data_IF_467219359960
#
_entry.id   IF_467219359960
#
_cell.length_a   1.000
_cell.length_b   1.000
_cell.length_c   1.000
_cell.angle_alpha   90.00
_cell.angle_beta   90.00
_cell.angle_gamma   90.00
#
_symmetry.space_group_name_H-M   'P 1'
#
loop_
_entity.id
_entity.type
_entity.pdbx_description
1 polymer ?
#
# COMPACT_ATOMS: atom_id res chain seq x y z
N UNK A 1 20.38 15.54 -0.06
CA UNK A 1 19.36 15.13 0.83
C UNK A 1 20.68 14.73 2.10
N UNK A 2 20.43 15.79 3.30
CA UNK A 2 21.32 15.19 4.39
C UNK A 2 21.56 14.37 5.45
N UNK A 3 22.29 13.65 4.85
CA UNK A 3 22.82 12.26 5.74
C UNK A 3 21.46 12.15 6.93
N UNK A 4 21.18 13.13 7.61
CA UNK A 4 20.67 12.74 8.88
C UNK A 4 19.16 12.72 8.10
N UNK A 5 18.62 13.17 7.08
CA UNK A 5 17.45 12.97 6.96
C UNK A 5 17.18 11.66 6.85
N UNK A 6 18.02 10.89 5.62
CA UNK A 6 18.03 9.23 5.71
C UNK A 6 18.03 8.63 6.54
N UNK A 7 18.98 8.78 7.38
CA UNK A 7 18.58 7.76 9.01
C UNK A 7 17.00 8.06 9.66
N UNK A 8 17.07 9.50 9.78
CA UNK A 8 15.69 9.12 10.38
C UNK A 8 14.71 8.70 9.87
N UNK A 9 14.47 8.51 8.44
CA UNK A 9 13.60 7.86 7.50
C UNK A 9 13.56 6.44 7.92
N UNK A 10 15.20 6.10 7.60
CA UNK A 10 15.54 4.44 8.16
C UNK A 10 14.62 4.08 9.45
N UNK A 11 14.81 4.78 10.53
CA UNK A 11 14.35 4.53 11.63
C UNK A 11 13.04 4.63 11.79
N UNK A 12 12.32 5.66 11.29
CA UNK A 12 10.76 5.67 11.31
C UNK A 12 10.08 4.20 10.96
N UNK A 13 10.79 3.68 9.61
CA UNK A 13 10.34 2.21 9.06
C UNK A 13 10.83 1.35 9.74
N UNK A 14 11.61 1.16 10.79
CA UNK A 14 11.98 -0.07 11.61
C UNK A 14 10.99 -0.12 12.80
N UNK A 15 10.19 0.97 13.47
CA UNK A 15 9.14 1.00 14.61
C UNK A 15 7.81 0.33 13.71
N UNK A 16 7.76 -0.81 14.63
CA UNK A 16 6.40 -1.59 14.17
C UNK A 16 5.26 -0.81 14.39
N UNK A 17 4.30 -0.45 13.13
CA UNK A 17 3.40 0.05 12.89
C UNK A 17 2.28 -0.71 13.46
N UNK A 18 2.03 -0.32 14.26
CA UNK A 18 1.12 -0.87 15.20
C UNK A 18 -0.76 -0.13 14.98
N UNK A 19 -1.18 -1.14 14.47
CA UNK A 19 -2.44 -0.28 13.96
C UNK A 19 -3.61 -1.54 13.93
N UNK A 20 -5.00 -1.42 13.94
CA UNK A 20 -6.24 -2.19 13.54
C UNK A 20 -6.66 -1.34 12.09
N UNK A 21 -7.14 -2.84 10.64
CA UNK A 21 -7.83 -2.42 9.64
C UNK A 21 -9.23 -2.43 10.30
N UNK A 22 -9.86 -1.19 9.56
CA UNK A 22 -10.94 -0.43 9.60
C UNK A 22 -12.07 -0.44 8.48
N UNK A 23 -11.19 -1.25 7.26
CA UNK A 23 -11.68 -0.86 5.79
C UNK A 23 -10.46 -1.08 5.28
N UNK A 24 -11.58 -2.00 4.04
CA UNK A 24 -10.36 -2.48 2.69
C UNK A 24 -11.68 -2.14 1.52
N UNK A 25 -11.11 -0.91 0.76
CA UNK A 25 -11.51 -0.83 -0.48
C UNK A 25 -10.16 -1.19 -1.45
N UNK A 26 -11.23 -2.11 -2.54
CA UNK A 26 -10.87 -2.58 -3.91
C UNK A 26 -11.62 -1.45 -5.24
N UNK A 27 -10.78 -1.03 -5.73
CA UNK A 27 -11.09 -0.21 -7.12
C UNK A 27 -10.61 -1.26 -8.16
N UNK A 28 -11.42 -2.29 -9.30
CA UNK A 28 -10.67 -2.77 -9.91
C UNK A 28 -10.29 -1.99 -11.18
N UNK A 29 -10.49 -0.93 -11.60
CA UNK A 29 -10.19 0.09 -12.86
C UNK A 29 -9.73 1.54 -12.37
N UNK A 30 -8.97 2.28 -12.83
CA UNK A 30 -8.93 4.05 -13.22
C UNK A 30 -10.15 4.03 -13.24
N UNK A 31 -10.38 5.07 -12.19
CA UNK A 31 -11.79 5.90 -12.28
C UNK A 31 -13.42 5.09 -12.53
N UNK A 32 -12.80 3.99 -11.43
CA UNK A 32 -13.96 2.97 -11.07
C UNK A 32 -14.33 3.09 -9.46
N UNK A 33 -15.86 3.32 -9.45
CA UNK A 33 -15.89 2.53 -7.53
C UNK A 33 -15.26 1.94 -7.14
N UNK A 34 -14.94 2.33 -5.50
CA UNK A 34 -14.61 1.94 -4.87
C UNK A 34 -15.65 0.99 -3.93
N UNK A 35 -15.10 -1.02 -4.21
CA UNK A 35 -15.77 -1.41 -3.41
C UNK A 35 -15.31 -2.03 -2.11
N UNK A 36 -16.60 -1.69 -1.04
CA UNK A 36 -15.49 -2.09 0.31
C UNK A 36 -16.16 -3.58 0.42
N UNK A 37 -14.58 -4.36 1.40
CA UNK A 37 -14.89 -5.81 1.33
C UNK A 37 -14.57 -5.73 2.27
N UNK A 38 -15.09 -6.91 2.91
CA UNK A 38 -14.56 -7.97 4.08
C UNK A 38 -12.99 -8.46 4.77
N UNK A 39 -12.24 -8.74 3.18
CA UNK A 39 -11.64 -10.07 3.41
C UNK A 39 -10.96 -9.41 1.54
N UNK A 40 -9.48 -9.56 1.79
CA UNK A 40 -8.55 -9.27 0.42
C UNK A 40 -7.24 -9.81 0.69
N UNK A 41 -6.68 -10.83 -0.36
CA UNK A 41 -5.86 -11.83 -0.32
C UNK A 41 -4.26 -10.45 -1.16
N UNK A 42 -3.68 -10.38 -0.21
CA UNK A 42 -2.39 -9.05 -0.56
C UNK A 42 -1.13 -10.42 -1.36
N UNK A 43 -0.64 -9.71 -1.95
CA UNK A 43 0.53 -10.21 -2.39
C UNK A 43 1.58 -8.94 -2.71
N UNK A 44 2.87 -9.29 -2.00
CA UNK A 44 3.66 -8.36 -1.69
C UNK A 44 4.69 -7.94 -3.10
N UNK A 45 4.63 -8.41 -4.05
CA UNK A 45 4.77 -8.46 -5.65
C UNK A 45 3.43 -7.49 -6.67
N UNK A 46 2.03 -8.13 -6.66
CA UNK A 46 1.42 -7.28 -7.18
C UNK A 46 0.13 -6.76 -6.61
N UNK A 47 0.46 -6.23 -5.43
CA UNK A 47 -0.22 -5.70 -4.52
C UNK A 47 -1.75 -6.60 -3.62
N UNK A 48 -3.26 -5.89 -3.77
CA UNK A 48 -4.26 -6.64 -3.44
C UNK A 48 -5.25 -7.22 -4.72
N UNK A 49 -5.48 -8.34 -4.48
CA UNK A 49 -6.33 -9.20 -5.82
C UNK A 49 -7.60 -8.62 -6.22
N UNK A 50 -7.68 -8.27 -7.28
CA UNK A 50 -8.86 -7.31 -8.20
C UNK A 50 -8.34 -5.82 -8.27
N UNK A 51 -7.47 -5.10 -7.16
CA UNK A 51 -7.31 -4.12 -7.38
C UNK A 51 -6.59 -3.62 -8.70
N UNK A 52 -6.97 -2.60 -9.27
CA UNK A 52 -6.64 -2.17 -10.64
C UNK A 52 -4.72 -1.76 -10.37
N UNK A 53 -4.39 -1.44 -8.97
CA UNK A 53 -2.96 -1.19 -8.25
C UNK A 53 -2.32 -2.55 -8.47
N UNK A 54 -1.84 -2.72 -9.98
CA UNK A 54 -0.91 -3.59 -10.04
C UNK A 54 0.23 -2.92 -10.30
N UNK A 55 0.92 -3.25 -9.13
CA UNK A 55 3.06 -3.19 -8.94
C UNK A 55 3.57 -2.84 -10.56
N UNK A 56 3.06 -1.59 -11.14
CA UNK A 56 3.89 -1.14 -12.66
C UNK A 56 5.62 -1.42 -12.01
N UNK A 57 6.76 -2.13 -12.68
CA UNK A 57 7.85 -1.03 -12.74
C UNK A 57 8.29 0.22 -12.46
N UNK A 58 7.12 1.09 -13.29
CA UNK A 58 7.19 2.31 -13.36
C UNK A 58 6.43 3.37 -12.15
N UNK A 59 5.40 2.33 -11.73
CA UNK A 59 4.87 3.10 -10.41
C UNK A 59 5.15 3.29 -9.00
N UNK A 60 5.83 4.55 -9.09
CA UNK A 60 6.18 5.09 -8.06
C UNK A 60 5.46 5.02 -6.74
N UNK A 61 5.34 5.20 -5.62
CA UNK A 61 5.33 5.20 -4.39
C UNK A 61 6.21 4.88 -3.56
#
# INVERSE_FOLDING_TARGET
MSYNETLERQYLRSIPQQGKVEWIGIRPKRLLEVHSVNEVTANPDTGLEGDHFKKSSTGKR
#
